data_IF_909031284289
#
_entry.id   IF_909031284289
#
_cell.length_a   1.000
_cell.length_b   1.000
_cell.length_c   1.000
_cell.angle_alpha   90.00
_cell.angle_beta   90.00
_cell.angle_gamma   90.00
#
_symmetry.space_group_name_H-M   'P 1'
#
loop_
_entity.id
_entity.type
_entity.pdbx_description
1 polymer ?
#
# COMPACT_ATOMS: atom_id res chain seq x y z
N UNK A 1 -12.45 -15.93 8.45
CA UNK A 1 -11.19 -15.68 8.01
C UNK A 1 -10.47 -14.61 9.46
N UNK A 2 -9.80 -14.89 10.67
CA UNK A 2 -9.23 -14.43 11.35
C UNK A 2 -8.30 -12.52 10.70
N UNK A 3 -8.93 -12.01 11.21
CA UNK A 3 -8.42 -10.51 10.33
C UNK A 3 -6.90 -10.79 11.75
N UNK A 4 -5.89 -10.81 10.68
CA UNK A 4 -4.46 -11.16 11.47
C UNK A 4 -4.27 -9.41 11.86
N UNK A 5 -4.26 -9.51 12.81
CA UNK A 5 -3.92 -7.90 13.30
C UNK A 5 -2.54 -8.36 13.15
N UNK A 6 -1.84 -6.75 11.90
CA UNK A 6 -0.99 -6.45 11.49
C UNK A 6 -0.30 -5.43 12.55
N UNK A 7 0.36 -6.53 14.03
CA UNK A 7 0.95 -5.79 14.76
C UNK A 7 2.97 -5.43 14.96
N UNK A 8 3.00 -5.85 13.21
CA UNK A 8 4.53 -5.62 12.78
C UNK A 8 5.07 -4.33 11.62
N UNK A 9 3.61 -3.49 12.09
CA UNK A 9 4.16 -2.17 11.24
C UNK A 9 4.58 -0.95 12.01
N UNK A 10 5.90 -0.78 11.75
CA UNK A 10 7.06 0.03 12.87
C UNK A 10 6.05 1.58 12.46
N UNK A 11 5.29 2.40 13.69
CA UNK A 11 4.74 3.50 13.31
C UNK A 11 5.73 4.42 12.71
N UNK A 12 7.10 4.64 12.60
CA UNK A 12 7.93 5.48 12.32
C UNK A 12 8.09 5.39 10.66
N UNK A 13 7.86 3.95 10.30
CA UNK A 13 8.38 3.37 9.03
C UNK A 13 6.69 3.91 8.08
N UNK A 14 5.71 3.51 8.71
CA UNK A 14 4.50 4.02 8.16
C UNK A 14 4.43 5.79 7.59
N UNK A 15 4.16 6.30 8.28
CA UNK A 15 4.45 7.64 8.44
C UNK A 15 5.37 8.20 7.55
N UNK A 16 6.54 7.79 8.00
CA UNK A 16 7.69 8.26 6.23
C UNK A 16 6.95 7.59 5.06
N UNK A 17 6.63 6.16 4.67
CA UNK A 17 5.71 5.96 3.97
C UNK A 17 4.74 6.77 3.38
N UNK A 18 3.63 6.92 4.25
CA UNK A 18 2.60 8.08 4.00
C UNK A 18 3.42 9.35 3.51
N UNK A 19 4.20 10.08 4.22
CA UNK A 19 4.69 11.27 3.84
C UNK A 19 5.09 11.27 1.52
N UNK A 20 5.76 10.12 1.80
CA UNK A 20 6.49 9.64 0.16
C UNK A 20 5.48 9.00 -0.54
N UNK A 21 4.05 8.41 0.27
CA UNK A 21 3.12 8.57 -1.02
C UNK A 21 2.51 9.85 -1.19
N UNK A 22 2.26 10.90 -0.47
CA UNK A 22 1.62 11.52 -1.03
C UNK A 22 2.41 12.83 -1.65
N UNK A 23 3.47 12.41 -1.62
CA UNK A 23 4.64 13.42 -2.86
C UNK A 23 5.04 12.40 -4.16
N UNK A 24 4.37 11.29 -3.88
CA UNK A 24 4.30 10.64 -5.24
C UNK A 24 5.61 10.21 -5.49
N UNK A 25 6.50 9.74 -4.68
CA UNK A 25 8.12 9.19 -4.57
C UNK A 25 7.84 7.68 -4.30
N UNK A 26 7.20 7.25 -4.02
CA UNK A 26 6.56 5.69 -3.33
C UNK A 26 6.59 4.49 -4.61
N UNK A 27 7.77 3.99 -4.58
CA UNK A 27 8.23 2.52 -6.04
C UNK A 27 6.80 1.96 -5.89
N UNK A 28 6.06 1.29 -6.78
CA UNK A 28 4.68 1.03 -7.17
C UNK A 28 4.66 -0.10 -6.25
N UNK A 29 5.81 -0.99 -5.87
CA UNK A 29 5.14 -1.92 -4.84
C UNK A 29 4.96 -1.80 -3.31
N UNK A 30 5.50 -0.66 -2.78
CA UNK A 30 5.41 -0.05 -1.88
C UNK A 30 4.26 0.62 -2.02
N UNK A 31 3.74 1.37 -2.78
CA UNK A 31 2.48 2.09 -2.59
C UNK A 31 1.45 1.20 -3.00
N UNK A 32 1.86 -0.31 -3.52
CA UNK A 32 0.57 -1.18 -3.27
C UNK A 32 0.43 -1.48 -1.30
N UNK A 33 1.63 -1.61 -0.84
CA UNK A 33 2.01 -2.30 0.32
C UNK A 33 1.16 -0.99 1.10
N UNK A 34 0.88 0.26 1.12
CA UNK A 34 0.66 1.50 1.85
C UNK A 34 -1.06 1.11 1.67
N UNK A 35 -1.29 1.06 0.69
CA UNK A 35 -2.75 1.05 0.06
C UNK A 35 -3.16 -0.28 0.91
N UNK A 36 -2.78 -1.21 0.65
CA UNK A 36 -3.34 -2.53 1.36
C UNK A 36 -3.13 -2.49 2.60
N UNK A 37 -2.31 -1.63 3.55
CA UNK A 37 -2.01 -1.83 4.66
C UNK A 37 -3.52 -0.82 4.96
N UNK A 38 -3.20 0.21 4.96
CA UNK A 38 -4.91 1.30 5.03
C UNK A 38 -6.20 1.02 4.17
N UNK A 39 -6.23 -0.01 3.72
CA UNK A 39 -7.27 0.04 2.80
C UNK A 39 -7.78 -0.02 1.95
N UNK A 40 -7.31 1.49 1.65
CA UNK A 40 -7.98 2.14 0.57
C UNK A 40 -8.06 1.85 -0.52
N UNK A 41 -9.85 1.99 -0.96
CA UNK A 41 -10.08 2.00 -1.96
C UNK A 41 -9.47 2.33 -3.38
N UNK A 42 -9.27 1.32 -4.03
CA UNK A 42 -7.77 2.12 -5.58
C UNK A 42 -8.80 2.48 -6.31
N UNK A 43 -9.11 2.92 -7.27
CA UNK A 43 -10.14 3.25 -8.38
C UNK A 43 -9.47 2.92 -9.12
N UNK A 44 -9.88 1.78 -9.84
CA UNK A 44 -9.49 0.66 -10.49
C UNK A 44 -8.51 0.87 -11.82
N UNK A 45 -7.50 1.37 -11.64
CA UNK A 45 -7.42 2.15 -13.22
C UNK A 45 -6.66 1.23 -13.37
N UNK A 46 -6.60 0.47 -14.43
CA UNK A 46 -6.39 -0.22 -15.59
C UNK A 46 -6.35 -2.35 -15.68
N UNK A 47 -5.97 -3.30 -16.10
CA UNK A 47 -6.48 -4.46 -16.01
C UNK A 47 -5.18 -4.86 -15.67
N UNK A 48 -5.18 -6.12 -14.62
CA UNK A 48 -4.41 -7.24 -14.85
C UNK A 48 -4.05 -7.63 -15.86
N UNK A 49 -2.89 -7.43 -16.16
CA UNK A 49 -2.56 -7.76 -17.39
C UNK A 49 -2.25 -9.41 -17.36
N UNK A 50 -3.06 -10.08 -18.48
CA UNK A 50 -2.74 -11.42 -18.08
C UNK A 50 -1.38 -12.19 -18.75
N UNK A 51 -1.08 -12.66 -17.75
CA UNK A 51 0.63 -13.09 -18.23
C UNK A 51 0.58 -14.17 -19.21
N UNK A 52 1.32 -13.67 -20.39
CA UNK A 52 1.62 -14.70 -21.21
C UNK A 52 3.02 -15.83 -20.56
#
# INVERSE_FOLDING_TARGET
MARRSMQWVNTPVLMEALDRYEQGRLPRSMRLWVEAVLDLERPLTAPLRPHC
#
